data_IF_169765589044
#
_entry.id   IF_169765589044
#
_cell.length_a   1.000
_cell.length_b   1.000
_cell.length_c   1.000
_cell.angle_alpha   90.00
_cell.angle_beta   90.00
_cell.angle_gamma   90.00
#
_symmetry.space_group_name_H-M   'P 1'
#
loop_
_entity.id
_entity.type
_entity.pdbx_description
1 polymer ?
#
# COMPACT_ATOMS: atom_id res chain seq x y z
N UNK A 1 -18.17 43.94 -15.47
CA UNK A 1 -17.22 45.60 -15.62
C UNK A 1 -16.66 45.01 -14.67
N UNK A 2 -15.91 44.58 -14.27
CA UNK A 2 -14.70 45.05 -13.96
C UNK A 2 -13.75 45.69 -12.94
N UNK A 3 -13.42 45.33 -11.73
CA UNK A 3 -13.10 46.07 -10.85
C UNK A 3 -11.67 45.47 -10.00
N UNK A 4 -11.06 44.16 -10.86
CA UNK A 4 -9.84 43.72 -10.32
C UNK A 4 -8.75 43.83 -10.92
N UNK A 5 -7.88 44.35 -11.22
CA UNK A 5 -6.59 45.18 -12.03
C UNK A 5 -6.11 46.30 -11.99
N UNK A 6 -5.07 46.23 -11.00
CA UNK A 6 -3.68 47.19 -10.51
C UNK A 6 -3.46 46.80 -9.01
N UNK A 7 -2.64 45.51 -8.98
CA UNK A 7 -1.66 45.31 -8.05
C UNK A 7 -0.79 44.87 -8.67
N UNK A 8 0.28 45.77 -9.03
CA UNK A 8 1.62 45.15 -9.73
C UNK A 8 3.14 44.80 -8.56
N UNK A 9 3.52 43.44 -8.57
CA UNK A 9 4.60 42.75 -7.72
C UNK A 9 5.46 43.94 -7.30
N UNK A 10 5.59 45.31 -7.93
CA UNK A 10 6.85 45.83 -7.56
C UNK A 10 6.41 46.82 -6.37
N UNK A 11 4.97 46.76 -5.88
CA UNK A 11 4.94 47.49 -4.91
C UNK A 11 4.87 46.90 -3.61
N UNK A 12 5.15 45.80 -3.48
CA UNK A 12 5.06 45.17 -2.23
C UNK A 12 7.00 44.60 -1.45
N UNK A 13 7.59 45.36 -2.44
CA UNK A 13 9.06 45.44 -1.69
C UNK A 13 9.47 46.60 -1.48
N UNK A 14 8.76 48.06 -1.60
CA UNK A 14 9.18 49.00 -1.00
C UNK A 14 8.77 49.33 0.39
N UNK A 15 7.72 48.91 0.86
CA UNK A 15 7.70 49.27 2.43
C UNK A 15 7.67 48.16 3.37
N UNK A 16 8.12 46.96 3.09
CA UNK A 16 8.65 45.81 4.22
C UNK A 16 9.97 45.81 4.78
N UNK A 17 11.07 47.07 4.30
CA UNK A 17 12.36 46.52 4.85
C UNK A 17 12.65 48.00 5.78
N UNK A 18 11.94 48.44 6.88
CA UNK A 18 12.21 49.44 7.52
C UNK A 18 11.57 49.59 8.63
N UNK A 19 11.45 48.38 9.47
CA UNK A 19 10.55 47.81 10.16
C UNK A 19 11.16 47.17 11.67
N UNK A 20 12.66 46.42 11.23
CA UNK A 20 12.87 45.42 11.51
C UNK A 20 14.47 45.31 12.26
N UNK A 21 15.16 46.67 12.10
CA UNK A 21 16.33 46.74 12.38
C UNK A 21 16.40 47.48 13.69
N UNK A 22 15.50 47.73 14.54
CA UNK A 22 15.85 48.88 15.89
C UNK A 22 15.87 48.09 16.87
N UNK A 23 15.51 46.61 17.41
CA UNK A 23 15.35 46.23 18.67
C UNK A 23 16.63 45.52 18.82
N UNK A 24 17.77 45.48 18.16
CA UNK A 24 19.04 44.47 18.39
C UNK A 24 20.47 45.44 18.70
N UNK A 25 20.44 46.60 19.44
CA UNK A 25 22.00 47.28 19.67
C UNK A 25 21.25 47.62 20.86
N UNK A 26 20.66 47.79 21.80
CA UNK A 26 20.45 48.19 23.13
C UNK A 26 21.09 47.06 24.59
N UNK A 27 22.35 46.17 24.41
CA UNK A 27 22.15 45.56 25.70
C UNK A 27 23.83 45.24 26.02
N UNK A 28 24.80 45.92 25.66
CA UNK A 28 26.18 45.99 25.89
C UNK A 28 26.74 47.18 26.40
N UNK A 29 26.53 47.89 27.80
CA UNK A 29 27.00 48.86 28.33
C UNK A 29 26.82 49.23 29.52
N UNK A 30 26.47 48.29 30.60
CA UNK A 30 26.69 48.63 32.03
C UNK A 30 28.00 47.76 32.79
N UNK A 31 29.15 48.20 32.98
CA UNK A 31 30.22 47.55 33.97
C UNK A 31 29.70 47.58 35.37
N UNK A 32 30.62 46.86 36.33
CA UNK A 32 30.60 46.90 37.79
C UNK A 32 29.91 45.77 38.53
N UNK A 33 29.75 44.29 38.53
CA UNK A 33 29.38 43.66 39.75
C UNK A 33 30.89 42.98 39.58
N UNK A 34 30.90 42.25 40.69
CA UNK A 34 32.32 41.65 41.56
C UNK A 34 32.90 40.63 41.21
N UNK A 35 33.94 40.62 41.04
CA UNK A 35 34.88 39.28 40.29
C UNK A 35 34.41 38.18 41.50
N UNK A 36 33.44 37.34 41.72
CA UNK A 36 33.47 35.71 41.57
C UNK A 36 33.93 34.80 41.72
N UNK A 37 35.33 34.20 42.63
CA UNK A 37 36.38 33.39 41.94
C UNK A 37 35.52 32.27 41.82
N UNK A 38 35.91 31.30 40.69
CA UNK A 38 35.04 30.01 40.43
C UNK A 38 35.15 28.81 41.10
N UNK A 39 34.39 28.82 42.02
CA UNK A 39 34.33 27.15 42.72
C UNK A 39 34.16 26.22 41.79
N UNK A 40 35.53 25.01 41.74
CA UNK A 40 35.27 23.86 41.00
C UNK A 40 34.07 23.48 40.99
N UNK A 41 33.36 23.51 39.10
CA UNK A 41 32.21 22.63 39.16
C UNK A 41 32.69 21.29 39.53
N UNK A 42 32.03 20.18 40.36
CA UNK A 42 32.15 19.13 40.30
C UNK A 42 32.12 18.59 38.92
N UNK A 43 33.20 17.75 38.30
CA UNK A 43 33.55 17.46 37.60
C UNK A 43 32.41 15.76 37.58
N UNK A 44 31.39 15.00 36.73
CA UNK A 44 31.15 14.06 36.97
C UNK A 44 29.32 13.73 36.66
N UNK A 45 29.03 14.31 35.72
CA UNK A 45 28.23 13.42 35.05
C UNK A 45 27.97 13.35 33.43
N UNK A 46 28.60 11.88 34.04
CA UNK A 46 28.34 11.08 32.27
C UNK A 46 26.95 11.06 32.10
N UNK A 47 26.40 11.66 31.08
CA UNK A 47 25.39 11.40 30.50
C UNK A 47 25.70 9.96 30.33
N UNK A 48 25.09 9.05 30.84
CA UNK A 48 24.41 7.58 30.54
C UNK A 48 24.11 7.49 28.99
N UNK A 49 24.96 7.00 27.99
CA UNK A 49 24.11 6.81 26.59
C UNK A 49 22.63 5.77 27.00
N UNK A 50 22.09 6.24 26.36
CA UNK A 50 20.31 5.64 26.70
C UNK A 50 20.88 4.09 26.70
N UNK A 51 20.63 3.47 27.80
CA UNK A 51 20.85 2.10 27.67
C UNK A 51 19.70 1.25 27.19
N UNK A 52 19.85 0.40 25.52
CA UNK A 52 18.93 -0.05 25.15
C UNK A 52 18.23 -1.27 26.44
N UNK A 53 17.20 -1.04 26.77
CA UNK A 53 16.80 -2.12 27.80
C UNK A 53 16.89 -3.38 27.15
N UNK A 54 17.68 -4.05 27.70
CA UNK A 54 18.48 -5.66 27.95
C UNK A 54 17.06 -6.44 28.24
N UNK A 55 15.48 -6.54 27.50
CA UNK A 55 14.96 -7.18 27.64
C UNK A 55 14.86 -8.92 27.00
N UNK A 56 14.17 -10.21 27.64
CA UNK A 56 14.20 -11.18 27.03
C UNK A 56 13.99 -10.45 24.94
N UNK A 57 14.90 -11.70 24.04
CA UNK A 57 14.36 -11.46 22.74
C UNK A 57 13.03 -12.44 22.71
N UNK A 58 12.10 -11.76 21.83
CA UNK A 58 11.10 -12.81 21.30
C UNK A 58 10.89 -12.77 20.27
N UNK A 59 11.09 -13.70 19.52
CA UNK A 59 10.85 -14.60 18.22
C UNK A 59 9.79 -14.73 17.46
N UNK A 60 9.08 -13.99 16.72
CA UNK A 60 8.35 -14.25 15.31
C UNK A 60 8.61 -15.23 14.41
N UNK A 61 7.67 -16.17 14.40
CA UNK A 61 7.27 -17.04 12.87
C UNK A 61 6.63 -16.73 12.48
N UNK A 62 6.92 -15.88 10.79
CA UNK A 62 6.04 -15.01 10.24
C UNK A 62 6.36 -15.46 8.90
N UNK A 63 5.28 -16.23 8.44
CA UNK A 63 5.07 -16.51 6.74
C UNK A 63 4.90 -15.12 6.00
N UNK A 64 5.80 -15.07 4.33
CA UNK A 64 5.09 -14.43 3.71
C UNK A 64 4.45 -15.44 2.41
N UNK A 65 3.36 -14.55 1.74
CA UNK A 65 2.60 -15.18 0.76
C UNK A 65 3.72 -14.89 -0.41
N UNK A 66 4.94 -14.56 -0.78
CA UNK A 66 5.70 -14.31 -1.71
C UNK A 66 7.04 -15.39 -1.83
N UNK A 67 6.80 -15.22 -3.48
CA UNK A 67 8.45 -15.56 -3.91
C UNK A 67 9.51 -15.01 -3.71
N UNK A 68 10.41 -15.59 -3.10
CA UNK A 68 12.10 -14.72 -3.03
C UNK A 68 12.33 -13.71 -4.02
N UNK A 69 12.20 -13.76 -4.94
CA UNK A 69 12.43 -13.12 -6.01
C UNK A 69 11.18 -12.10 -6.19
N UNK A 70 9.96 -11.86 -5.60
CA UNK A 70 9.01 -10.96 -5.36
C UNK A 70 9.42 -9.54 -4.78
N UNK A 71 8.88 -8.10 -5.24
CA UNK A 71 9.52 -7.29 -4.54
C UNK A 71 8.20 -7.06 -3.30
N UNK A 72 7.29 -8.15 -3.26
CA UNK A 72 6.70 -8.00 -1.97
C UNK A 72 7.09 -8.90 -1.12
N UNK A 73 8.18 -9.75 -1.23
CA UNK A 73 9.10 -10.29 -0.24
C UNK A 73 10.18 -9.68 0.31
N UNK A 74 10.94 -8.77 -0.34
CA UNK A 74 11.65 -7.67 -0.34
C UNK A 74 11.25 -6.59 0.46
N UNK A 75 10.02 -6.15 0.43
CA UNK A 75 9.12 -5.21 1.35
C UNK A 75 8.89 -5.85 3.14
N UNK A 76 8.71 -6.86 2.68
CA UNK A 76 8.35 -7.73 3.74
C UNK A 76 9.75 -7.72 4.54
N UNK A 77 10.70 -8.39 3.83
CA UNK A 77 12.17 -8.03 4.67
C UNK A 77 12.77 -7.49 4.81
N UNK A 78 12.82 -5.86 4.38
CA UNK A 78 12.71 -4.62 4.85
C UNK A 78 12.07 -3.92 6.50
N UNK A 79 11.11 -4.49 6.53
CA UNK A 79 10.25 -4.26 7.24
C UNK A 79 10.97 -5.29 8.81
N UNK A 80 11.11 -6.87 8.08
CA UNK A 80 11.66 -7.20 9.30
C UNK A 80 12.89 -6.60 9.72
N UNK A 81 13.58 -6.22 8.73
CA UNK A 81 14.77 -5.49 9.40
C UNK A 81 14.76 -4.30 10.44
N UNK A 82 13.81 -3.41 9.84
CA UNK A 82 13.71 -2.18 10.69
C UNK A 82 12.84 -2.39 12.10
N UNK A 83 11.90 -3.81 12.05
CA UNK A 83 11.70 -3.88 13.13
C UNK A 83 12.76 -4.69 14.33
N UNK A 84 13.56 -5.44 13.65
CA UNK A 84 14.67 -5.88 14.41
C UNK A 84 15.52 -4.86 15.00
N UNK A 85 16.01 -3.88 13.99
CA UNK A 85 16.85 -2.67 14.24
C UNK A 85 16.05 -1.86 15.41
N UNK A 86 14.82 -1.45 15.31
CA UNK A 86 14.21 -0.66 16.12
C UNK A 86 14.33 -0.81 17.54
N UNK A 87 14.56 -2.28 17.75
CA UNK A 87 13.89 -2.84 18.67
C UNK A 87 15.10 -2.96 19.64
N UNK A 88 16.40 -2.90 18.82
CA UNK A 88 17.39 -3.03 19.57
C UNK A 88 17.72 -4.55 19.46
N UNK A 89 17.00 -5.60 18.45
CA UNK A 89 17.35 -6.79 18.43
C UNK A 89 16.25 -7.88 19.87
N UNK A 90 15.87 -7.27 20.15
CA UNK A 90 14.76 -7.63 21.29
C UNK A 90 13.03 -7.95 20.39
N UNK A 91 12.99 -7.66 19.31
CA UNK A 91 12.16 -9.00 18.40
C UNK A 91 12.94 -9.44 17.73
N UNK A 92 12.76 -10.80 17.12
CA UNK A 92 13.19 -11.22 16.05
C UNK A 92 12.48 -11.99 15.19
N UNK A 93 12.51 -11.32 14.05
CA UNK A 93 11.36 -12.40 13.23
C UNK A 93 12.13 -13.63 12.19
N UNK A 94 11.84 -14.40 12.63
CA UNK A 94 12.08 -15.88 11.64
C UNK A 94 10.99 -15.65 10.53
N UNK A 95 11.68 -15.32 9.01
CA UNK A 95 10.84 -15.39 8.21
C UNK A 95 10.95 -16.57 7.30
N UNK A 96 9.74 -17.21 6.83
CA UNK A 96 9.36 -18.27 6.37
C UNK A 96 9.25 -17.74 4.97
N UNK A 97 9.59 -18.30 4.16
CA UNK A 97 9.17 -18.40 2.56
C UNK A 97 7.35 -19.05 2.31
N UNK A 98 7.15 -18.72 1.30
CA UNK A 98 5.93 -18.55 1.08
C UNK A 98 5.90 -20.26 1.01
N UNK A 99 4.48 -21.06 1.05
CA UNK A 99 4.64 -22.01 1.22
C UNK A 99 5.23 -23.15 2.16
N UNK A 100 5.88 -22.77 2.99
CA UNK A 100 6.80 -23.59 3.85
C UNK A 100 5.87 -23.98 4.98
N UNK A 101 4.83 -23.65 5.96
CA UNK A 101 3.87 -24.11 6.96
C UNK A 101 2.41 -24.46 6.05
N UNK A 102 1.94 -23.25 5.51
CA UNK A 102 1.04 -23.27 4.51
C UNK A 102 0.76 -23.03 3.78
N UNK A 103 -0.23 -23.44 2.49
CA UNK A 103 -0.43 -21.65 1.44
C UNK A 103 -0.84 -20.55 1.90
N UNK A 104 -1.15 -19.60 0.54
CA UNK A 104 -1.74 -18.59 0.73
C UNK A 104 -2.91 -18.32 1.89
N UNK A 105 -3.91 -19.20 1.42
CA UNK A 105 -5.61 -19.09 1.27
C UNK A 105 -5.53 -19.92 3.25
N UNK A 106 -3.95 -20.52 3.75
CA UNK A 106 -4.15 -21.31 5.20
C UNK A 106 -3.63 -20.11 6.21
N UNK A 107 -2.93 -18.98 5.82
CA UNK A 107 -1.99 -18.75 6.19
C UNK A 107 -2.67 -17.90 7.91
N UNK A 108 -3.92 -16.93 7.40
CA UNK A 108 -4.88 -16.45 8.46
C UNK A 108 -4.98 -17.52 9.55
N UNK A 109 -5.34 -19.25 9.19
CA UNK A 109 -6.09 -19.82 10.10
C UNK A 109 -4.77 -20.37 11.03
N UNK A 110 -3.71 -20.41 10.23
CA UNK A 110 -2.13 -20.76 11.18
C UNK A 110 -1.87 -19.57 12.20
N UNK A 111 -2.51 -18.07 11.68
CA UNK A 111 -1.91 -17.24 12.90
C UNK A 111 -2.96 -17.55 13.89
N UNK A 112 -4.19 -17.41 13.28
CA UNK A 112 -5.10 -18.03 14.54
C UNK A 112 -4.89 -19.17 15.40
N UNK A 113 -4.29 -20.29 14.62
CA UNK A 113 -4.06 -21.51 15.51
C UNK A 113 -2.96 -20.88 16.13
N UNK A 114 -1.70 -20.33 16.33
CA UNK A 114 -0.67 -20.08 16.89
C UNK A 114 0.48 -21.20 16.40
N UNK A 115 -0.02 -21.55 15.12
CA UNK A 115 1.18 -22.33 14.23
C UNK A 115 2.19 -21.72 13.87
N UNK A 116 1.63 -20.51 13.14
CA UNK A 116 2.22 -19.37 12.65
C UNK A 116 1.80 -18.06 13.62
N UNK A 117 3.16 -17.41 14.02
CA UNK A 117 2.99 -15.59 14.72
C UNK A 117 2.25 -15.00 13.94
N UNK A 118 2.79 -15.00 12.93
CA UNK A 118 2.22 -13.84 12.20
C UNK A 118 2.24 -14.52 10.27
N UNK A 119 1.48 -13.61 9.49
CA UNK A 119 1.53 -13.69 8.46
C UNK A 119 1.93 -12.14 7.16
N UNK A 120 2.42 -12.41 6.56
CA UNK A 120 2.35 -11.28 5.00
C UNK A 120 1.47 -12.02 4.08
N UNK A 121 0.54 -11.01 3.90
CA UNK A 121 -0.13 -11.52 3.04
C UNK A 121 -1.25 -10.48 2.22
N UNK A 122 -2.44 -10.80 1.58
CA UNK A 122 -3.45 -9.72 1.17
C UNK A 122 -5.09 -10.17 1.34
N UNK A 123 -5.46 -9.50 2.10
CA UNK A 123 -7.45 -9.66 2.03
C UNK A 123 -7.73 -10.51 1.36
N UNK A 124 -6.94 -10.48 0.09
CA UNK A 124 -7.94 -11.29 -1.53
C UNK A 124 -7.67 -12.64 -1.09
N UNK A 125 -6.77 -13.22 -0.33
CA UNK A 125 -6.67 -14.65 -0.17
C UNK A 125 -7.36 -15.47 0.89
N UNK A 126 -6.76 -15.74 1.99
CA UNK A 126 -7.33 -16.25 2.92
C UNK A 126 -8.44 -15.95 3.95
N UNK A 127 -8.54 -14.34 4.07
CA UNK A 127 -9.56 -13.66 4.44
C UNK A 127 -10.30 -13.68 3.67
N UNK A 128 -10.59 -13.49 2.66
CA UNK A 128 -11.75 -13.41 1.43
C UNK A 128 -12.18 -14.66 1.46
N UNK A 129 -11.75 -15.81 1.59
CA UNK A 129 -12.33 -17.32 1.70
C UNK A 129 -13.08 -17.27 2.45
N UNK A 130 -13.44 -16.31 3.84
CA UNK A 130 -14.20 -16.43 4.78
C UNK A 130 -15.50 -15.69 4.83
N UNK A 131 -15.16 -14.11 4.29
CA UNK A 131 -16.00 -13.67 3.96
C UNK A 131 -15.41 -12.30 2.89
N UNK A 132 -16.28 -12.11 1.58
CA UNK A 132 -16.03 -11.58 0.82
C UNK A 132 -15.91 -9.97 1.33
N UNK A 133 -16.40 -9.40 1.87
CA UNK A 133 -15.86 -8.26 2.89
C UNK A 133 -14.25 -7.86 3.09
N UNK A 134 -13.51 -9.09 3.19
CA UNK A 134 -12.36 -8.98 3.55
C UNK A 134 -11.62 -7.75 2.29
N UNK A 135 -11.60 -8.29 1.15
CA UNK A 135 -11.40 -7.76 -0.39
C UNK A 135 -11.81 -6.45 -0.79
N UNK A 136 -12.43 -5.86 0.25
CA UNK A 136 -12.53 -4.76 0.39
C UNK A 136 -11.58 -3.54 0.89
N UNK A 137 -10.81 -4.22 1.82
CA UNK A 137 -9.53 -3.88 2.86
C UNK A 137 -8.26 -4.31 1.81
N UNK A 138 -8.29 -4.71 0.45
CA UNK A 138 -6.97 -5.29 0.02
C UNK A 138 -7.08 -4.93 -1.73
N UNK A 139 -8.28 -5.78 -2.53
CA UNK A 139 -8.64 -5.40 -4.25
C UNK A 139 -9.89 -4.68 -4.21
N UNK A 140 -10.14 -4.03 -3.42
CA UNK A 140 -11.91 -3.65 -3.37
C UNK A 140 -11.62 -2.50 -4.51
N UNK A 141 -13.41 -2.10 -4.80
CA UNK A 141 -13.13 -0.69 -6.10
C UNK A 141 -12.05 0.33 -5.29
N UNK A 142 -12.07 0.33 -3.89
CA UNK A 142 -11.62 1.73 -3.15
C UNK A 142 -12.09 2.82 -3.69
N UNK A 143 -13.30 3.13 -4.16
CA UNK A 143 -14.00 4.24 -4.57
C UNK A 143 -13.24 5.29 -4.95
N UNK A 144 -12.25 4.65 -5.91
CA UNK A 144 -11.38 5.65 -6.90
C UNK A 144 -10.37 6.22 -5.82
N UNK A 145 -10.06 6.05 -4.89
CA UNK A 145 -9.20 6.40 -3.90
C UNK A 145 -7.81 5.70 -4.20
N UNK A 146 -6.85 6.92 -4.64
CA UNK A 146 -5.68 5.90 -4.45
C UNK A 146 -5.23 5.54 -2.72
N UNK A 147 -4.07 4.62 -3.47
CA UNK A 147 -3.18 3.86 -1.96
C UNK A 147 -3.26 4.57 -0.55
N UNK A 148 -2.51 6.04 -1.34
CA UNK A 148 -2.81 6.63 0.09
C UNK A 148 -3.86 7.70 0.26
N UNK A 149 -4.64 7.88 -0.17
CA UNK A 149 -6.48 8.60 0.06
C UNK A 149 -7.08 7.22 0.81
N UNK A 150 -6.55 5.89 0.51
CA UNK A 150 -6.90 4.56 1.26
C UNK A 150 -6.44 4.38 2.44
N UNK A 151 -5.40 4.13 2.46
CA UNK A 151 -4.74 4.27 3.97
C UNK A 151 -4.73 5.53 4.84
N UNK A 152 -5.16 6.49 4.40
CA UNK A 152 -5.82 7.74 5.14
C UNK A 152 -7.04 7.24 6.03
N UNK A 153 -8.35 6.38 5.28
CA UNK A 153 -8.98 6.60 5.55
C UNK A 153 -9.21 5.11 6.73
N UNK A 154 -8.52 3.88 6.47
CA UNK A 154 -8.06 3.04 6.96
C UNK A 154 -7.90 3.36 8.35
N UNK A 155 -6.08 4.57 8.20
CA UNK A 155 -5.78 4.86 9.78
C UNK A 155 -6.87 6.21 10.43
N UNK A 156 -7.51 6.54 9.65
CA UNK A 156 -8.26 8.08 10.74
C UNK A 156 -9.79 8.14 10.20
N UNK A 157 -10.27 7.28 9.40
CA UNK A 157 -11.73 6.93 8.51
C UNK A 157 -12.25 6.14 9.43
N UNK A 158 -11.71 5.46 10.21
CA UNK A 158 -12.41 4.03 11.05
C UNK A 158 -11.98 3.04 10.43
N UNK A 159 -11.80 2.67 9.01
CA UNK A 159 -10.84 1.30 8.13
C UNK A 159 -10.41 0.66 9.19
N UNK A 160 -9.47 0.80 9.86
CA UNK A 160 -8.85 0.02 10.81
C UNK A 160 -9.94 -0.80 11.72
N UNK A 161 -10.44 -0.44 12.50
CA UNK A 161 -11.91 -0.92 13.37
C UNK A 161 -12.53 -1.26 12.88
N UNK A 162 -13.23 -1.01 11.12
CA UNK A 162 -13.79 -2.22 10.73
C UNK A 162 -13.56 -4.03 10.33
N UNK A 163 -11.89 -3.56 9.94
CA UNK A 163 -10.89 -4.85 9.43
C UNK A 163 -10.88 -5.37 11.01
N UNK A 164 -10.30 -4.95 12.13
CA UNK A 164 -10.46 -5.54 13.20
C UNK A 164 -11.79 -6.49 13.83
N UNK A 165 -12.95 -5.63 13.61
CA UNK A 165 -14.23 -6.02 13.48
C UNK A 165 -14.60 -7.38 12.76
N UNK A 166 -14.16 -7.11 11.51
CA UNK A 166 -14.33 -8.21 10.44
C UNK A 166 -13.28 -9.24 10.93
N UNK A 167 -12.20 -9.21 11.10
CA UNK A 167 -11.39 -10.42 11.80
C UNK A 167 -11.83 -10.84 13.04
N UNK A 168 -11.66 -10.45 14.40
CA UNK A 168 -11.99 -10.76 15.12
C UNK A 168 -13.76 -10.77 16.09
N UNK A 169 -14.34 -10.07 15.20
CA UNK A 169 -15.76 -10.25 15.86
C UNK A 169 -16.34 -11.03 15.27
N UNK A 170 -16.72 -10.71 13.72
CA UNK A 170 -17.23 -11.56 12.39
C UNK A 170 -16.59 -12.72 12.52
N UNK A 171 -15.51 -13.47 12.15
CA UNK A 171 -14.75 -13.66 11.87
C UNK A 171 -14.24 -14.72 13.07
N UNK A 172 -14.43 -14.05 14.00
CA UNK A 172 -13.89 -15.11 15.12
C UNK A 172 -12.62 -15.63 15.20
N UNK A 173 -11.19 -14.99 14.87
CA UNK A 173 -10.49 -14.95 14.51
C UNK A 173 -9.50 -14.27 15.61
N UNK A 174 -8.53 -15.12 16.69
CA UNK A 174 -7.24 -14.66 17.43
C UNK A 174 -6.41 -14.10 16.19
N UNK A 175 -6.06 -13.33 15.75
CA UNK A 175 -5.50 -12.52 15.23
C UNK A 175 -5.38 -10.94 15.27
N UNK A 176 -4.59 -9.58 14.75
CA UNK A 176 -4.76 -8.87 15.44
C UNK A 176 -3.49 -8.31 13.79
N UNK A 177 -4.60 -7.55 12.96
CA UNK A 177 -4.15 -6.84 11.54
C UNK A 177 -3.71 -5.70 11.34
N UNK A 178 -2.42 -5.13 10.57
CA UNK A 178 -2.35 -3.73 9.99
C UNK A 178 -2.41 -4.39 8.50
N UNK A 179 -2.64 -3.16 7.93
CA UNK A 179 -3.08 -2.80 7.27
C UNK A 179 -2.03 -1.73 6.30
N UNK A 180 -1.45 -2.05 5.26
CA UNK A 180 0.28 -1.72 4.72
C UNK A 180 0.67 -1.42 3.14
N UNK A 181 2.12 -0.70 3.11
CA UNK A 181 2.08 -1.06 2.07
C UNK A 181 1.47 -1.08 0.39
N UNK A 182 0.63 -0.47 0.12
CA UNK A 182 0.15 0.27 -0.94
C UNK A 182 0.40 -0.12 -2.24
N UNK A 183 0.10 -0.65 -3.07
CA UNK A 183 0.18 -1.15 -4.22
C UNK A 183 -0.34 0.02 -5.28
N UNK A 184 0.42 0.46 -6.35
CA UNK A 184 -0.03 1.68 -7.34
C UNK A 184 -0.97 0.88 -8.06
N UNK A 185 -1.81 1.23 -9.49
CA UNK A 185 -2.76 0.89 -10.43
C UNK A 185 -2.32 -0.89 -10.61
N UNK A 186 -3.20 -1.74 -10.48
CA UNK A 186 -2.47 -2.73 -11.15
C UNK A 186 -3.00 -2.51 -12.70
N UNK A 187 -2.33 -3.23 -13.97
CA UNK A 187 -2.19 -3.23 -15.10
C UNK A 187 -3.73 -3.94 -15.18
N UNK A 188 -4.35 -4.04 -16.26
CA UNK A 188 -5.76 -4.80 -16.79
C UNK A 188 -5.16 -6.66 -16.94
N UNK A 189 -4.24 -6.49 -17.32
CA UNK A 189 -3.31 -8.10 -17.32
C UNK A 189 -2.61 -8.14 -18.54
N UNK A 190 -2.11 -9.29 -18.79
CA UNK A 190 -1.10 -9.82 -19.73
C UNK A 190 -1.59 -10.41 -20.88
N UNK A 191 -1.94 -10.23 -22.18
CA UNK A 191 -2.68 -10.57 -23.56
C UNK A 191 -1.57 -10.70 -24.51
N UNK A 192 -2.21 -12.30 -25.41
CA UNK A 192 -1.43 -12.70 -26.21
C UNK A 192 -1.80 -11.41 -27.49
N UNK A 193 -3.02 -11.11 -27.63
CA UNK A 193 -3.78 -9.57 -28.45
C UNK A 193 -4.23 -8.70 -27.80
N UNK A 194 -4.36 -7.99 -28.07
CA UNK A 194 -5.27 -6.63 -27.39
C UNK A 194 -6.22 -6.30 -27.56
N UNK A 195 -6.83 -5.73 -26.36
CA UNK A 195 -8.44 -5.77 -26.13
C UNK A 195 -8.78 -4.64 -25.94
N UNK A 196 -9.63 -4.65 -26.98
CA UNK A 196 -10.33 -3.18 -27.83
C UNK A 196 -11.56 -3.14 -27.27
N UNK A 197 -12.51 -3.92 -26.82
CA UNK A 197 -14.42 -3.74 -26.27
C UNK A 197 -13.91 -4.89 -25.26
N UNK A 198 -15.08 -4.75 -24.68
CA UNK A 198 -15.27 -5.73 -23.61
C UNK A 198 -16.11 -6.79 -24.02
N UNK A 199 -15.86 -6.92 -25.25
CA UNK A 199 -16.73 -7.95 -25.82
C UNK A 199 -15.43 -9.19 -26.30
N UNK A 200 -14.22 -8.58 -26.42
CA UNK A 200 -12.73 -9.71 -25.93
C UNK A 200 -12.58 -10.11 -24.86
N UNK A 201 -13.65 -10.40 -23.94
CA UNK A 201 -13.38 -11.01 -22.87
C UNK A 201 -14.43 -12.45 -22.80
N UNK A 202 -14.97 -12.19 -23.68
CA UNK A 202 -16.44 -13.12 -23.86
C UNK A 202 -15.29 -14.56 -23.98
N UNK A 203 -15.62 -15.42 -23.07
CA UNK A 203 -15.03 -16.79 -23.28
C UNK A 203 -13.56 -17.32 -22.88
N UNK A 204 -12.82 -16.17 -22.84
CA UNK A 204 -11.44 -15.68 -22.65
C UNK A 204 -11.43 -16.49 -20.93
N UNK A 205 -10.25 -17.57 -20.99
CA UNK A 205 -9.90 -17.99 -19.49
C UNK A 205 -9.14 -16.83 -19.38
N UNK A 206 -9.63 -16.16 -17.92
CA UNK A 206 -8.69 -15.30 -17.49
C UNK A 206 -8.32 -15.63 -15.96
N UNK A 207 -7.21 -15.25 -15.83
CA UNK A 207 -7.04 -15.66 -13.99
C UNK A 207 -7.25 -14.41 -13.79
N UNK A 208 -7.53 -13.94 -12.34
CA UNK A 208 -7.65 -13.11 -11.25
C UNK A 208 -8.33 -13.40 -9.94
N UNK A 209 -8.34 -12.56 -9.16
CA UNK A 209 -8.88 -13.25 -7.36
C UNK A 209 -9.73 -11.57 -6.68
N UNK A 210 -9.94 -12.13 -6.20
CA UNK A 210 -10.73 -11.63 -4.87
C UNK A 210 -12.07 -10.87 -5.43
N UNK A 211 -12.68 -9.76 -5.38
CA UNK A 211 -13.89 -9.54 -6.07
C UNK A 211 -13.72 -9.25 -7.76
N UNK A 212 -12.70 -9.29 -8.00
CA UNK A 212 -11.80 -8.80 -9.30
C UNK A 212 -12.63 -10.12 -10.47
N UNK A 213 -12.62 -11.00 -9.42
CA UNK A 213 -13.37 -12.23 -10.68
C UNK A 213 -14.85 -11.94 -10.87
N UNK A 214 -15.57 -10.97 -10.50
CA UNK A 214 -17.02 -10.64 -10.75
C UNK A 214 -16.71 -9.81 -11.68
N UNK A 215 -16.00 -8.89 -11.51
CA UNK A 215 -15.93 -8.09 -13.19
C UNK A 215 -14.95 -8.66 -14.16
N UNK A 216 -14.04 -9.46 -14.15
CA UNK A 216 -13.98 -10.50 -15.05
C UNK A 216 -15.24 -10.75 -15.57
N UNK A 217 -16.32 -11.28 -14.89
CA UNK A 217 -17.40 -12.54 -15.63
C UNK A 217 -18.27 -11.71 -15.41
N UNK A 218 -18.12 -10.45 -15.05
CA UNK A 218 -19.32 -9.66 -15.88
C UNK A 218 -19.13 -8.91 -16.94
N UNK A 219 -17.74 -9.12 -18.15
CA UNK A 219 -17.62 -9.20 -19.20
C UNK A 219 -17.24 -10.30 -20.08
N UNK A 220 -18.13 -11.58 -19.38
CA UNK A 220 -17.61 -12.32 -20.07
C UNK A 220 -16.79 -13.39 -19.93
N UNK A 221 -15.82 -13.31 -19.35
CA UNK A 221 -14.39 -13.99 -19.21
C UNK A 221 -14.98 -15.21 -18.59
N UNK A 222 -14.28 -16.61 -18.94
CA UNK A 222 -14.44 -17.54 -17.75
C UNK A 222 -13.48 -17.26 -16.94
N UNK A 223 -13.48 -17.55 -15.39
CA UNK A 223 -12.72 -16.68 -14.80
C UNK A 223 -12.03 -17.67 -13.57
N UNK A 224 -10.81 -17.77 -13.25
CA UNK A 224 -9.82 -18.87 -13.21
C UNK A 224 -8.78 -18.51 -11.75
N UNK A 225 -8.96 -18.55 -10.95
CA UNK A 225 -8.04 -18.24 -9.49
C UNK A 225 -7.27 -19.02 -9.49
N UNK A 226 -6.45 -18.61 -9.55
CA UNK A 226 -4.42 -19.30 -8.83
C UNK A 226 -3.76 -18.63 -8.84
N UNK A 227 -2.91 -19.20 -7.66
CA UNK A 227 -1.72 -18.54 -7.27
C UNK A 227 -1.00 -17.60 -8.41
N UNK A 228 -0.33 -16.64 -7.90
CA UNK A 228 0.66 -15.82 -8.37
C UNK A 228 1.83 -16.69 -9.48
N UNK A 229 2.06 -17.42 -8.35
CA UNK A 229 3.43 -18.42 -9.00
C UNK A 229 3.03 -19.48 -10.31
N UNK A 230 2.20 -19.45 -10.21
CA UNK A 230 1.32 -20.47 -11.30
C UNK A 230 1.07 -20.30 -12.82
N UNK A 231 1.00 -18.34 -12.62
CA UNK A 231 0.16 -17.87 -13.92
C UNK A 231 1.01 -18.04 -15.17
N UNK A 232 2.54 -18.06 -15.44
CA UNK A 232 3.08 -18.01 -16.26
C UNK A 232 2.96 -19.11 -16.42
N UNK A 233 3.36 -20.17 -15.95
CA UNK A 233 3.13 -21.49 -16.88
C UNK A 233 2.21 -22.03 -17.05
N UNK A 234 1.25 -21.58 -16.49
CA UNK A 234 -0.60 -21.07 -16.98
C UNK A 234 -0.78 -20.95 -18.34
N UNK A 235 -0.37 -19.78 -18.68
CA UNK A 235 -0.67 -18.76 -19.43
C UNK A 235 0.46 -19.87 -20.89
N UNK A 236 1.37 -20.13 -20.29
CA UNK A 236 2.48 -21.17 -21.34
C UNK A 236 1.43 -22.54 -22.08
N UNK A 237 1.09 -22.99 -21.17
CA UNK A 237 0.39 -24.19 -21.39
C UNK A 237 -0.95 -23.98 -21.83
N UNK A 238 -1.50 -23.17 -22.32
CA UNK A 238 -3.11 -22.77 -22.63
C UNK A 238 -4.31 -23.26 -21.36
N UNK A 239 -3.67 -23.55 -20.12
CA UNK A 239 -4.59 -23.20 -19.07
C UNK A 239 -5.45 -21.89 -19.13
N UNK A 240 -4.76 -21.20 -19.17
CA UNK A 240 -5.54 -19.77 -18.89
C UNK A 240 -5.23 -18.88 -20.20
N UNK A 241 -5.96 -18.32 -20.75
CA UNK A 241 -5.55 -17.20 -21.90
C UNK A 241 -4.54 -16.05 -21.63
N UNK A 242 -5.30 -15.23 -20.47
CA UNK A 242 -4.82 -14.13 -20.11
C UNK A 242 -4.80 -14.06 -18.61
N UNK A 243 -4.25 -13.29 -17.93
CA UNK A 243 -4.27 -12.44 -16.46
C UNK A 243 -3.33 -11.64 -16.05
N UNK A 244 -4.39 -11.22 -14.78
CA UNK A 244 -3.14 -10.26 -14.30
C UNK A 244 -2.36 -10.33 -12.99
N UNK A 245 -1.03 -10.11 -12.30
CA UNK A 245 -0.45 -10.17 -11.12
C UNK A 245 -0.65 -8.94 -10.49
N UNK A 246 0.35 -8.20 -10.74
CA UNK A 246 0.54 -6.93 -10.06
C UNK A 246 0.99 -5.70 -11.05
N UNK A 247 2.11 -5.42 -10.88
CA UNK A 247 3.69 -4.48 -11.60
C UNK A 247 4.62 -5.21 -11.74
N UNK A 248 5.33 -4.22 -13.17
CA UNK A 248 5.99 -4.55 -14.09
C UNK A 248 7.08 -5.40 -13.29
N UNK A 249 7.19 -5.57 -12.03
CA UNK A 249 8.25 -5.67 -11.13
C UNK A 249 8.32 -7.13 -10.53
N UNK A 250 7.11 -7.31 -10.47
CA UNK A 250 6.74 -8.62 -9.60
C UNK A 250 6.16 -9.25 -11.01
N UNK A 251 5.56 -9.11 -12.11
CA UNK A 251 5.09 -9.42 -12.91
C UNK A 251 6.47 -10.18 -13.81
N UNK A 252 7.35 -9.88 -13.88
CA UNK A 252 8.56 -10.24 -14.45
C UNK A 252 9.28 -11.03 -13.86
N UNK A 253 9.42 -11.16 -12.42
CA UNK A 253 9.76 -12.25 -11.02
C UNK A 253 9.18 -13.34 -11.64
N UNK A 254 7.64 -13.14 -11.97
CA UNK A 254 6.98 -14.47 -12.04
C UNK A 254 6.99 -14.75 -13.63
N UNK A 255 7.26 -14.13 -14.93
CA UNK A 255 7.84 -14.59 -16.01
C UNK A 255 6.34 -14.18 -16.65
N UNK A 256 5.65 -13.05 -16.39
CA UNK A 256 4.56 -13.33 -17.14
C UNK A 256 4.60 -12.18 -18.84
N UNK A 257 5.65 -11.23 -19.08
CA UNK A 257 6.88 -11.01 -20.11
C UNK A 257 7.16 -11.48 -20.71
N UNK A 258 7.49 -13.07 -20.55
CA UNK A 258 8.41 -13.81 -21.39
C UNK A 258 7.45 -14.54 -22.26
N UNK A 259 5.94 -14.86 -21.35
CA UNK A 259 5.10 -15.58 -21.90
C UNK A 259 3.77 -15.29 -23.13
N UNK A 260 3.58 -13.63 -22.62
CA UNK A 260 2.73 -12.63 -23.29
C UNK A 260 3.39 -11.37 -23.60
N UNK A 261 3.48 -10.39 -24.53
CA UNK A 261 4.44 -9.43 -25.08
C UNK A 261 3.08 -8.20 -24.89
N UNK A 262 1.81 -8.22 -24.47
CA UNK A 262 1.50 -7.09 -24.91
C UNK A 262 0.70 -6.83 -23.32
N UNK A 263 1.04 -5.71 -22.38
CA UNK A 263 0.57 -5.38 -21.28
C UNK A 263 -0.50 -4.36 -21.21
N UNK A 264 -1.69 -4.35 -20.69
CA UNK A 264 -2.83 -3.39 -20.80
C UNK A 264 -2.86 -2.79 -19.25
N UNK A 265 -2.75 -1.17 -19.13
CA UNK A 265 -2.65 -0.66 -18.81
C UNK A 265 -3.79 0.30 -17.86
N UNK A 266 -3.98 0.84 -16.86
CA UNK A 266 -5.00 1.48 -16.63
C UNK A 266 -6.14 0.72 -16.23
N UNK A 267 -6.67 -0.05 -15.53
CA UNK A 267 -7.86 -0.67 -15.23
C UNK A 267 -8.48 -0.20 -13.74
N UNK A 268 -9.82 -0.64 -13.82
CA UNK A 268 -10.79 -0.17 -12.45
C UNK A 268 -11.22 -1.35 -11.64
N UNK A 269 -10.47 -3.01 -12.42
CA UNK A 269 -10.60 -3.80 -11.37
C UNK A 269 -10.01 -3.74 -10.29
N UNK A 270 -8.60 -2.88 -10.16
CA UNK A 270 -7.72 -3.33 -8.61
C UNK A 270 -6.80 -1.66 -8.71
N UNK A 271 -7.80 -0.50 -8.09
CA UNK A 271 -7.04 0.93 -8.43
C UNK A 271 -5.59 0.74 -7.66
N UNK A 272 -5.45 -0.24 -6.19
CA UNK A 272 -4.36 -0.59 -5.30
C UNK A 272 -4.57 -2.21 -5.22
N UNK A 273 -3.66 -2.24 -4.45
CA UNK A 273 -3.75 -3.06 -3.68
C UNK A 273 -3.12 -3.01 -2.35
N UNK A 274 -3.44 -3.49 -1.08
CA UNK A 274 -3.28 -2.98 0.13
C UNK A 274 -2.45 -4.83 0.92
N UNK A 275 -1.49 -4.47 1.13
CA UNK A 275 -0.96 -6.03 1.99
C UNK A 275 -1.37 -5.61 3.56
N UNK A 276 -1.19 -7.00 4.18
CA UNK A 276 -1.69 -7.05 5.65
C UNK A 276 -0.07 -7.82 6.19
N UNK A 277 -0.01 -7.16 7.72
CA UNK A 277 0.61 -8.09 8.85
C UNK A 277 -0.26 -8.21 9.47
N UNK A 278 -0.38 -9.57 9.71
CA UNK A 278 -1.47 -10.51 10.56
C UNK A 278 -0.52 -11.18 11.48
N UNK A 279 -1.01 -11.11 12.93
CA UNK A 279 -0.12 -11.15 14.21
C UNK A 279 -1.09 -12.26 14.92
N UNK A 280 -0.60 -13.43 15.50
CA UNK A 280 -1.51 -14.03 16.53
C UNK A 280 -1.63 -12.67 17.83
N UNK A 281 -3.05 -12.57 17.87
CA UNK A 281 -3.37 -11.33 19.31
C UNK A 281 -2.82 -11.84 20.19
N UNK A 282 -3.17 -12.73 21.06
CA UNK A 282 -2.57 -13.30 22.29
C UNK A 282 -0.91 -12.87 22.21
N UNK A 283 -0.50 -13.20 21.44
CA UNK A 283 1.45 -13.21 21.83
C UNK A 283 1.35 -11.44 21.44
N UNK A 284 1.13 -10.97 20.21
CA UNK A 284 1.17 -9.53 20.08
C UNK A 284 0.78 -8.57 21.23
N UNK A 285 -0.53 -8.79 22.35
CA UNK A 285 -0.92 -8.42 23.29
C UNK A 285 -0.02 -8.60 24.69
N UNK A 286 0.87 -10.03 24.74
CA UNK A 286 1.33 -10.26 25.84
C UNK A 286 2.96 -9.19 25.89
N UNK A 287 3.36 -8.87 24.67
CA UNK A 287 4.42 -8.17 24.43
C UNK A 287 4.51 -6.77 25.46
N UNK A 288 5.52 -6.57 25.88
CA UNK A 288 5.92 -5.15 26.45
C UNK A 288 5.36 -3.79 25.52
N UNK A 289 4.27 -3.09 25.87
CA UNK A 289 4.03 -1.81 25.28
C UNK A 289 4.66 -1.27 23.93
N UNK A 290 6.19 -0.58 24.39
CA UNK A 290 7.44 -0.32 23.38
C UNK A 290 7.15 -1.10 22.27
N UNK A 291 7.20 -2.31 22.58
CA UNK A 291 7.63 -3.32 21.49
C UNK A 291 6.22 -3.50 20.71
N UNK A 292 5.40 -3.13 21.28
CA UNK A 292 4.24 -3.41 20.35
C UNK A 292 3.93 -2.28 19.72
N UNK A 293 4.61 -1.00 20.36
CA UNK A 293 4.44 0.36 19.61
C UNK A 293 5.21 0.43 18.19
N UNK A 294 6.72 -0.20 18.34
CA UNK A 294 7.65 -0.56 17.70
C UNK A 294 6.82 -1.55 16.06
N UNK A 295 6.67 -2.58 16.77
CA UNK A 295 6.12 -3.16 15.64
C UNK A 295 4.75 -2.33 14.73
N UNK A 296 3.99 -1.83 15.56
CA UNK A 296 3.10 -0.47 14.41
C UNK A 296 3.23 -0.15 14.01
N UNK A 297 4.43 1.03 14.49
CA UNK A 297 5.06 2.45 13.70
C UNK A 297 5.59 1.49 12.66
N UNK A 298 6.20 0.75 12.53
CA UNK A 298 7.31 0.28 11.90
C UNK A 298 6.03 -0.41 10.56
N UNK A 299 5.46 -0.93 10.65
CA UNK A 299 4.24 -1.31 10.02
C UNK A 299 3.65 0.17 8.81
N UNK A 300 3.46 1.06 9.78
CA UNK A 300 3.25 2.50 8.68
C UNK A 300 4.43 3.03 8.12
N UNK A 301 5.70 2.66 8.52
CA UNK A 301 6.95 3.48 8.34
C UNK A 301 7.23 2.80 7.14
N UNK A 302 6.94 0.99 7.01
CA UNK A 302 6.92 0.54 5.82
C UNK A 302 6.26 0.52 4.62
N UNK A 303 5.26 1.10 5.15
CA UNK A 303 4.31 1.36 4.08
C UNK A 303 4.43 2.84 3.48
N UNK A 304 5.49 3.44 3.14
CA UNK A 304 5.80 4.65 2.64
C UNK A 304 7.41 4.28 1.91
N UNK A 305 8.27 3.16 3.04
CA UNK A 305 9.16 2.92 2.39
C UNK A 305 9.03 1.65 0.58
N UNK A 306 8.17 1.22 1.60
CA UNK A 306 7.43 -0.34 0.11
C UNK A 306 6.77 0.70 -1.30
N UNK A 307 5.92 2.05 -0.94
CA UNK A 307 5.49 2.56 -2.03
C UNK A 307 6.01 3.34 -3.01
N UNK A 308 7.48 3.77 -2.37
CA UNK A 308 8.88 4.65 -2.73
C UNK A 308 9.51 3.51 -3.23
N UNK A 309 10.37 2.32 -3.04
CA UNK A 309 10.89 1.36 -3.77
C UNK A 309 10.39 1.10 -4.79
N UNK A 310 8.67 0.62 -4.73
CA UNK A 310 7.71 0.21 -5.81
C UNK A 310 7.86 0.87 -6.96
N UNK A 311 7.56 2.34 -6.55
CA UNK A 311 7.82 3.30 -7.59
C UNK A 311 9.39 3.53 -8.29
N UNK A 312 10.19 3.46 -8.00
CA UNK A 312 12.15 3.55 -8.50
C UNK A 312 11.64 1.98 -9.39
N UNK A 313 11.52 0.68 -8.66
CA UNK A 313 12.13 -0.20 -9.26
C UNK A 313 10.76 -0.84 -10.00
N UNK A 314 9.33 -0.34 -10.39
CA UNK A 314 8.70 -0.35 -11.70
C UNK A 314 8.88 0.54 -12.65
N UNK A 315 9.50 1.71 -12.07
CA UNK A 315 10.00 2.69 -13.31
C UNK A 315 11.24 2.18 -14.01
N UNK A 316 11.95 1.01 -13.30
CA UNK A 316 13.55 0.98 -14.17
C UNK A 316 12.71 -0.03 -14.67
N UNK A 317 12.28 -1.63 -14.40
CA UNK A 317 11.61 -2.65 -14.57
C UNK A 317 10.48 -2.38 -16.41
N UNK A 318 10.04 -1.26 -16.13
CA UNK A 318 8.85 -0.73 -17.34
C UNK A 318 10.17 -0.53 -18.52
N UNK A 319 11.17 0.26 -18.05
CA UNK A 319 12.03 0.49 -19.06
C UNK A 319 12.95 -0.66 -19.93
N UNK A 320 13.57 -1.74 -19.17
CA UNK A 320 13.82 -2.88 -19.16
C UNK A 320 12.63 -3.52 -20.12
N UNK A 321 11.62 -3.47 -19.59
CA UNK A 321 10.46 -4.56 -20.55
C UNK A 321 10.20 -4.21 -22.05
N UNK A 322 10.25 -2.30 -22.01
CA UNK A 322 9.94 -2.06 -23.05
C UNK A 322 11.38 -2.06 -24.13
N UNK A 323 12.72 -2.25 -23.55
CA UNK A 323 13.83 -2.45 -24.47
C UNK A 323 13.35 -4.01 -25.03
N UNK A 324 13.10 -4.66 -24.43
CA UNK A 324 12.75 -5.89 -25.04
C UNK A 324 11.89 -6.39 -25.66
N UNK A 325 11.00 -5.38 -26.23
CA UNK A 325 9.93 -5.07 -27.22
C UNK A 325 8.69 -5.70 -26.31
N UNK A 326 8.34 -5.83 -25.28
CA UNK A 326 6.83 -5.45 -24.36
C UNK A 326 6.36 -4.35 -24.95
N UNK A 327 4.97 -4.36 -25.12
CA UNK A 327 3.89 -3.42 -25.74
C UNK A 327 2.64 -2.98 -24.13
N UNK A 328 3.30 -2.12 -23.98
CA UNK A 328 1.97 -1.22 -22.78
C UNK A 328 1.21 -0.16 -23.53
N UNK A 329 -0.10 -0.84 -23.12
CA UNK A 329 -1.63 -0.55 -23.91
C UNK A 329 -2.19 0.23 -23.12
N UNK A 330 -2.62 1.06 -23.10
CA UNK A 330 -3.66 2.45 -22.32
C UNK A 330 -5.12 0.89 -22.45
N UNK A 331 -5.41 0.71 -21.82
CA UNK A 331 -6.90 -0.07 -21.73
C UNK A 331 -8.02 0.95 -22.38
N UNK A 332 -8.76 0.33 -23.49
CA UNK A 332 -9.99 1.32 -24.34
C UNK A 332 -11.18 2.32 -22.99
N UNK A 333 -11.31 3.38 -22.92
CA UNK A 333 -12.39 4.07 -21.96
C UNK A 333 -13.56 3.34 -22.23
N UNK A 334 -14.61 2.11 -23.10
CA UNK A 334 -15.41 1.15 -22.78
C UNK A 334 -15.13 0.03 -22.32
N UNK A 335 -13.54 -0.37 -21.79
CA UNK A 335 -13.50 -1.46 -21.01
C UNK A 335 -13.47 -0.96 -19.39
N UNK A 336 -13.00 0.49 -19.32
CA UNK A 336 -13.01 0.78 -17.59
C UNK A 336 -14.08 0.65 -17.78
N UNK A 337 -15.05 1.83 -18.65
CA UNK A 337 -16.64 2.34 -18.13
C UNK A 337 -17.56 0.80 -17.73
N UNK A 338 -17.23 -0.46 -18.57
CA UNK A 338 -17.74 -1.49 -18.51
C UNK A 338 -17.18 -2.40 -16.80
N UNK A 339 -15.91 -1.93 -16.73
CA UNK A 339 -15.61 -1.97 -15.33
C UNK A 339 -16.40 -1.35 -13.65
N UNK A 340 -16.74 -0.13 -14.42
CA UNK A 340 -17.57 0.41 -13.15
C UNK A 340 -18.70 -0.23 -13.63
N UNK A 341 -19.35 -0.62 -14.68
CA UNK A 341 -20.57 -0.83 -13.93
C UNK A 341 -20.26 -2.51 -13.74
N UNK A 342 -19.60 -3.12 -14.21
CA UNK A 342 -19.40 -4.59 -13.08
C UNK A 342 -19.15 -4.08 -11.76
N UNK A 343 -18.84 -3.41 -11.03
CA UNK A 343 -18.59 -2.96 -9.71
C UNK A 343 -19.92 -2.40 -9.08
N UNK A 344 -20.72 -1.78 -9.90
CA UNK A 344 -21.92 -1.68 -9.70
C UNK A 344 -22.46 -3.25 -9.40
N UNK A 345 -22.73 -3.85 -9.95
CA UNK A 345 -23.44 -5.30 -9.81
C UNK A 345 -22.49 -5.83 -8.87
N UNK A 346 -21.42 -6.33 -8.53
CA UNK A 346 -20.79 -6.67 -7.68
C UNK A 346 -20.94 -6.42 -6.35
N UNK A 347 -21.17 -5.13 -6.02
CA UNK A 347 -21.38 -4.49 -5.16
C UNK A 347 -22.82 -4.47 -4.77
N UNK A 348 -23.62 -4.56 -5.33
CA UNK A 348 -25.17 -4.78 -5.40
C UNK A 348 -25.39 -6.53 -5.00
N UNK A 349 -24.20 -7.23 -5.78
CA UNK A 349 -24.98 -8.55 -5.04
C UNK A 349 -23.59 -9.16 -3.87
N UNK A 350 -22.72 -8.48 -3.45
CA UNK A 350 -21.91 -8.77 -2.06
C UNK A 350 -22.94 -8.11 -1.12
N UNK A 351 -23.40 -6.97 -0.99
CA UNK A 351 -23.98 -5.81 -0.02
C UNK A 351 -25.70 -6.96 0.17
N UNK A 352 -25.94 -7.78 -0.59
CA UNK A 352 -27.77 -8.38 -0.78
C UNK A 352 -28.07 -9.39 0.96
N UNK A 353 -26.26 -10.20 1.51
CA UNK A 353 -26.56 -10.67 2.34
C UNK A 353 -25.62 -10.13 3.58
N UNK A 354 -24.67 -9.59 3.12
CA UNK A 354 -23.40 -9.07 4.10
C UNK A 354 -23.93 -7.64 4.52
N UNK A 355 -24.33 -7.74 6.21
CA UNK A 355 -24.01 -6.11 6.33
C UNK A 355 -22.89 -5.49 6.72
N UNK A 356 -21.94 -6.54 7.05
CA UNK A 356 -20.15 -5.75 7.30
C UNK A 356 -19.72 -5.55 5.75
N UNK A 357 -20.15 -5.87 4.97
CA UNK A 357 -19.78 -5.57 3.02
C UNK A 357 -20.45 -4.17 3.36
N UNK A 358 -21.43 -3.95 3.51
CA UNK A 358 -22.65 -2.88 3.42
C UNK A 358 -21.89 -1.51 3.92
N UNK A 359 -21.50 -1.54 5.66
CA UNK A 359 -20.88 -0.71 5.91
C UNK A 359 -19.59 -0.40 5.94
N UNK A 360 -18.67 -1.41 5.52
CA UNK A 360 -17.44 -1.17 4.91
C UNK A 360 -17.64 -0.16 3.85
N UNK A 361 -18.21 -0.49 2.88
CA UNK A 361 -18.57 0.41 1.44
C UNK A 361 -19.50 1.36 1.64
N UNK A 362 -20.32 1.45 2.82
CA UNK A 362 -20.69 2.51 2.45
C UNK A 362 -19.39 4.20 3.64
N UNK A 363 -18.56 3.46 4.21
CA UNK A 363 -17.59 4.04 5.36
C UNK A 363 -16.60 4.47 4.12
N UNK A 364 -16.14 3.67 3.52
CA UNK A 364 -15.26 3.81 2.12
C UNK A 364 -15.58 4.97 1.03
N UNK A 365 -16.92 4.71 0.53
CA UNK A 365 -17.55 5.80 0.23
C UNK A 365 -17.47 7.34 0.68
N UNK A 366 -18.28 7.16 1.91
CA UNK A 366 -18.23 8.14 2.81
C UNK A 366 -16.76 9.55 3.08
N UNK A 367 -15.78 8.70 2.86
CA UNK A 367 -14.43 8.92 3.10
C UNK A 367 -13.92 9.60 1.63
N UNK A 368 -14.19 8.75 1.09
CA UNK A 368 -14.14 9.16 -0.97
C UNK A 368 -14.45 11.14 -0.97
N UNK A 369 -15.65 10.95 -0.97
CA UNK A 369 -16.74 12.06 -0.85
C UNK A 369 -15.87 13.13 -0.22
N UNK A 370 -15.65 13.00 1.11
CA UNK A 370 -14.97 13.96 1.81
C UNK A 370 -13.49 14.44 1.57
N UNK A 371 -12.78 13.45 0.93
CA UNK A 371 -11.27 13.76 0.35
C UNK A 371 -10.89 13.84 -0.69
N UNK A 372 -11.73 13.64 -1.71
CA UNK A 372 -11.79 13.92 -3.00
C UNK A 372 -12.01 15.10 -3.78
N UNK A 373 -12.71 16.06 -3.01
CA UNK A 373 -12.69 17.69 -3.31
C UNK A 373 -11.66 18.52 -2.54
N UNK A 374 -11.37 18.17 -1.44
CA UNK A 374 -9.95 18.77 -0.84
C UNK A 374 -8.54 18.37 -2.08
N UNK A 375 -8.28 17.05 -2.40
CA UNK A 375 -7.16 16.60 -3.61
C UNK A 375 -7.69 17.46 -4.65
N UNK A 376 -8.58 17.12 -5.05
CA UNK A 376 -8.57 18.18 -6.55
C UNK A 376 -8.48 19.92 -6.03
N UNK A 377 -8.62 20.24 -4.92
CA UNK A 377 -8.35 21.64 -5.01
C UNK A 377 -7.00 22.02 -4.60
N UNK A 378 -6.32 21.19 -4.17
CA UNK A 378 -4.84 20.95 -4.18
C UNK A 378 -3.57 20.46 -4.99
N UNK A 379 -3.98 19.98 -5.64
CA UNK A 379 -3.31 19.03 -7.07
C UNK A 379 -3.28 20.21 -7.72
N UNK A 380 -2.20 20.17 -8.68
CA UNK A 380 -1.57 20.89 -9.52
C UNK A 380 -2.43 20.28 -10.63
N UNK A 381 -2.97 20.02 -11.78
CA UNK A 381 -3.49 19.23 -13.09
C UNK A 381 -2.30 19.95 -14.28
N UNK A 382 -0.93 19.21 -13.68
CA UNK A 382 -0.26 19.25 -15.04
C UNK A 382 -1.07 18.40 -16.09
N UNK A 383 -1.30 19.31 -17.80
CA UNK A 383 -1.51 18.65 -18.69
C UNK A 383 -1.06 17.49 -19.09
N UNK A 384 0.17 17.40 -18.99
CA UNK A 384 1.60 16.31 -19.47
C UNK A 384 2.37 16.62 -18.20
N UNK A 385 2.70 15.15 -17.53
CA UNK A 385 3.18 15.56 -16.22
C UNK A 385 4.89 15.02 -17.14
N UNK A 386 5.11 14.67 -18.12
CA UNK A 386 6.21 13.95 -18.78
C UNK A 386 7.08 15.16 -19.66
N UNK A 387 5.80 15.71 -20.25
CA UNK A 387 6.70 16.84 -20.87
C UNK A 387 6.91 18.24 -19.97
N UNK A 388 6.25 18.32 -18.46
CA UNK A 388 7.04 19.42 -17.78
C UNK A 388 8.34 18.76 -17.24
N UNK A 389 8.39 17.27 -17.10
CA UNK A 389 9.85 16.71 -16.64
C UNK A 389 10.89 16.90 -17.79
N UNK A 390 10.40 17.00 -18.55
CA UNK A 390 11.49 17.17 -19.85
C UNK A 390 11.66 18.70 -19.96
N UNK A 391 10.98 19.37 -19.43
CA UNK A 391 11.36 20.99 -19.70
C UNK A 391 12.52 21.55 -18.82
N UNK A 392 13.42 21.17 -17.57
CA UNK A 392 14.50 21.58 -16.95
C UNK A 392 15.61 21.15 -18.05
N UNK A 393 16.17 22.06 -18.81
CA UNK A 393 17.56 21.53 -19.25
C UNK A 393 18.69 21.36 -18.10
N UNK A 394 18.92 20.40 -17.47
CA UNK A 394 19.94 20.37 -16.55
C UNK A 394 21.15 20.37 -16.98
#
# INVERSE_FOLDING_TARGET
>A
MSLLSKFSRRGFLKYGSLSGLAAFVTSCLSQNAPVVSPTPAASGGTSAAPTVATGATITWKIQSGWAGNDIFQTMFLNWKASVEEMSGGRIKIDALPVNTITNNNGMLDAVHAGTLDGAHEVPAYGPFQKDHAASLFGTGPMMGMSGQMWLSWYWYGGGQQLYQDLIQRKLKLNVVSFLHMPMQNQPLGWFKDEIKSPDDFKGMKFRTVGLATGIYSFAGASVISIAGADVASSLDRGVIDAGEFNNTTSDTAYGLPDVRKICMTQSYHQPSEILAIDLNKTKFESMPKDLQSIMKWSIIAASADGEWNQMAKNADDYAKLLARGIKFIVTPQSVRDNQLKAWDTVNAAESKDNPEYVAILKSQKAWAEKVFPWADTINIRTPDPVSYAARPKV
#
